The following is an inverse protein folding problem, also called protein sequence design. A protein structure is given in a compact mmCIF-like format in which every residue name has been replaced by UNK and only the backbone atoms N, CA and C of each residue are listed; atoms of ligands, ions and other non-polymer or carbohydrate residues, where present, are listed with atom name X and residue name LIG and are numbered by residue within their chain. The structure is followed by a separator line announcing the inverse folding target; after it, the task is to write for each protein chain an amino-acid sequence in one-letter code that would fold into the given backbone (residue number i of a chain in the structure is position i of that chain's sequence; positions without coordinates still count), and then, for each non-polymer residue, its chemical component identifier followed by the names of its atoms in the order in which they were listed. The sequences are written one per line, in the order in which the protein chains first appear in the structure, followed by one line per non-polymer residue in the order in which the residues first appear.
data_IF_481665039327
#
_entry.id   IF_481665039327
#
_cell.length_a   1.000
_cell.length_b   1.000
_cell.length_c   1.000
_cell.angle_alpha   90.00
_cell.angle_beta   90.00
_cell.angle_gamma   90.00
#
_symmetry.space_group_name_H-M   'P 1'
#
loop_
_entity.id
_entity.type
_entity.pdbx_description
1 polymer ?
#
# COMPACT_ATOMS: atom_id res chain seq x y z
N UNK A 1 7.97 -10.98 4.24
CA UNK A 1 8.19 -9.25 4.98
C UNK A 1 7.18 -8.36 4.49
N UNK A 2 6.65 -7.62 5.44
CA UNK A 2 5.88 -6.42 4.87
C UNK A 2 6.47 -4.85 5.12
N UNK A 3 6.31 -4.41 3.22
CA UNK A 3 6.53 -3.60 2.96
C UNK A 3 6.07 -2.22 3.10
N UNK A 4 4.83 -2.24 3.21
CA UNK A 4 3.79 -1.02 3.29
C UNK A 4 2.44 -1.49 3.60
N UNK A 5 1.83 -0.76 3.99
CA UNK A 5 0.17 -0.55 4.50
C UNK A 5 -0.69 -1.31 3.23
N UNK A 6 -0.77 -0.84 2.69
CA UNK A 6 -1.33 -0.53 0.78
C UNK A 6 -0.96 -1.97 0.10
N UNK A 7 0.21 -2.91 0.26
CA UNK A 7 0.68 -4.04 -1.09
C UNK A 7 1.70 -3.33 -1.74
N UNK A 8 1.88 -2.26 -1.52
CA UNK A 8 2.91 -1.86 -2.38
C UNK A 8 4.63 -2.54 -1.96
N UNK A 9 5.24 -2.99 -2.96
CA UNK A 9 6.49 -3.44 -2.84
C UNK A 9 7.56 -1.65 -2.44
N UNK A 10 7.68 -1.19 -1.67
CA UNK A 10 8.48 -0.33 -1.46
C UNK A 10 10.15 -0.26 -2.01
N UNK A 11 10.44 -1.43 -1.50
CA UNK A 11 12.10 -2.01 -1.89
C UNK A 11 11.83 -1.60 -3.84
N UNK A 12 10.94 -1.56 -4.41
CA UNK A 12 11.00 -2.03 -6.18
C UNK A 12 10.31 -0.50 -6.77
N UNK A 13 10.10 0.78 -5.53
CA UNK A 13 9.11 1.80 -5.73
C UNK A 13 9.74 2.61 -6.39
N UNK A 14 10.28 3.07 -7.58
CA UNK A 14 10.41 4.21 -8.25
C UNK A 14 10.72 5.54 -7.70
N UNK A 15 9.47 5.78 -7.22
CA UNK A 15 9.12 7.26 -6.35
C UNK A 15 10.45 7.36 -4.99
N UNK A 16 10.96 6.35 -4.34
CA UNK A 16 11.90 6.46 -3.19
C UNK A 16 13.14 7.45 -3.96
N UNK A 17 13.62 6.98 -5.27
CA UNK A 17 14.91 7.70 -6.01
C UNK A 17 14.65 8.47 -6.86
N UNK A 18 13.34 8.90 -7.41
CA UNK A 18 13.02 10.06 -8.14
C UNK A 18 12.34 11.17 -7.36
N UNK A 19 11.70 10.84 -6.13
CA UNK A 19 11.15 11.86 -5.09
C UNK A 19 11.82 11.70 -3.96
N UNK A 20 13.01 11.09 -3.55
CA UNK A 20 13.53 10.63 -2.35
C UNK A 20 12.26 10.23 -1.38
N UNK A 21 11.64 9.61 -1.90
CA UNK A 21 10.80 8.79 -0.94
C UNK A 21 11.08 8.07 0.14
N UNK A 22 10.86 8.22 1.31
CA UNK A 22 11.57 6.91 2.65
C UNK A 22 10.88 5.76 2.54
N UNK A 23 9.53 5.27 1.57
CA UNK A 23 8.25 4.57 1.72
C UNK A 23 8.00 4.33 2.73
N UNK A 24 7.13 3.67 2.57
CA UNK A 24 5.74 3.33 3.37
C UNK A 24 5.88 3.30 5.18
N UNK A 25 6.69 2.64 5.52
CA UNK A 25 7.31 1.98 6.97
C UNK A 25 7.90 3.19 7.61
N UNK A 26 8.98 3.31 6.85
CA UNK A 26 10.27 4.75 7.19
C UNK A 26 9.20 5.99 7.46
N UNK A 27 8.22 6.29 6.48
CA UNK A 27 7.99 7.72 6.90
C UNK A 27 6.60 7.88 7.26
N UNK A 28 6.07 6.63 8.15
CA UNK A 28 4.89 6.09 8.64
C UNK A 28 3.85 6.45 7.90
N UNK A 29 3.55 6.29 6.87
CA UNK A 29 2.17 6.73 6.15
C UNK A 29 2.80 7.92 5.85
N UNK A 30 3.58 8.51 5.27
CA UNK A 30 3.76 10.01 4.33
C UNK A 30 4.57 9.79 3.59
N UNK A 31 4.22 9.17 2.38
CA UNK A 31 5.15 8.84 1.11
C UNK A 31 5.43 10.41 0.73
N UNK A 32 6.41 10.55 -0.56
CA UNK A 32 6.68 11.93 -1.21
C UNK A 32 5.54 13.20 -1.65
N UNK A 33 4.15 12.26 -1.40
CA UNK A 33 2.79 13.41 -1.70
C UNK A 33 2.05 13.71 -0.17
N UNK A 34 2.33 13.36 0.91
CA UNK A 34 1.93 13.86 2.20
C UNK A 34 1.42 12.34 2.65
N UNK A 35 0.41 12.59 3.52
CA UNK A 35 -0.39 11.85 4.42
C UNK A 35 -1.21 10.56 3.11
N UNK A 36 -0.95 9.24 2.95
CA UNK A 36 -1.63 8.32 2.76
C UNK A 36 -2.68 7.66 3.05
N UNK A 37 -3.75 7.74 2.56
CA UNK A 37 -5.34 7.87 3.12
C UNK A 37 -5.44 6.17 3.59
N UNK A 38 -4.72 5.36 2.91
CA UNK A 38 -4.78 3.60 2.59
C UNK A 38 -3.79 3.56 4.14
N UNK A 39 -2.55 4.22 4.46
CA UNK A 39 -1.97 3.59 5.63
C UNK A 39 -2.54 4.47 6.65
N UNK A 40 -3.72 5.19 6.74
CA UNK A 40 -4.35 5.93 8.04
C UNK A 40 -5.13 5.33 8.51
N UNK A 41 -5.61 4.41 7.77
CA UNK A 41 -7.01 3.97 6.91
C UNK A 41 -6.74 2.51 7.84
N UNK A 42 -5.24 2.03 7.82
CA UNK A 42 -4.87 0.58 8.61
C UNK A 42 -4.16 1.00 9.68
N UNK A 43 -3.54 2.25 10.07
CA UNK A 43 -3.07 2.61 11.44
C UNK A 43 -4.62 2.38 12.37
N UNK A 44 -5.65 3.37 12.07
CA UNK A 44 -6.84 3.25 12.75
C UNK A 44 -7.48 2.52 13.18
N UNK A 45 -7.29 1.14 11.94
CA UNK A 45 -7.72 -0.23 12.55
C UNK A 45 -6.87 -1.17 13.37
N UNK A 46 -5.81 -0.54 13.60
CA UNK A 46 -4.59 -1.21 14.25
C UNK A 46 -4.15 -2.50 13.43
N UNK A 47 -3.84 -2.66 12.29
CA UNK A 47 -3.76 -3.65 11.46
C UNK A 47 -2.48 -3.14 10.76
N UNK A 48 -1.34 -4.25 10.62
CA UNK A 48 -0.39 -3.72 9.95
C UNK A 48 -0.26 -3.60 8.31
N UNK A 49 -1.32 -4.16 7.29
CA UNK A 49 -1.20 -4.18 6.14
C UNK A 49 -2.44 -4.16 5.66
N UNK A 50 -3.28 -3.69 4.43
CA UNK A 50 -4.25 -4.36 4.15
C UNK A 50 -5.07 -5.76 4.23
N UNK A 51 -4.26 -6.65 4.14
CA UNK A 51 -4.58 -8.16 3.45
C UNK A 51 -4.78 -8.61 4.91
N UNK A 52 -4.64 -7.60 6.21
CA UNK A 52 -5.40 -8.30 7.67
C UNK A 52 -6.85 -7.64 7.76
N UNK A 53 -7.05 -6.65 7.02
CA UNK A 53 -8.77 -6.60 7.14
C UNK A 53 -9.43 -7.54 6.49
N UNK A 54 -10.31 -7.22 7.10
CA UNK A 54 -11.49 -8.38 6.90
C UNK A 54 -12.24 -8.04 5.67
N UNK A 55 -12.52 -6.67 5.34
CA UNK A 55 -12.83 -6.03 4.48
C UNK A 55 -12.29 -6.36 2.86
N UNK A 56 -10.98 -6.72 3.03
CA UNK A 56 -10.34 -6.81 1.67
C UNK A 56 -10.78 -7.56 0.27
N UNK A 57 -10.56 -6.74 -1.13
CA UNK A 57 -9.84 -5.57 -1.11
C UNK A 57 -11.28 -4.75 -0.71
N UNK A 58 -11.25 -3.74 -0.17
CA UNK A 58 -12.20 -2.55 0.21
C UNK A 58 -12.11 -1.45 -0.82
N UNK A 59 -13.37 -0.93 -0.95
CA UNK A 59 -13.36 0.14 -2.30
C UNK A 59 -11.98 0.98 -1.95
N UNK A 60 -11.83 1.47 -0.58
CA UNK A 60 -10.42 2.68 -0.92
C UNK A 60 -9.05 1.66 -1.46
N UNK A 61 -8.80 0.56 -0.72
CA UNK A 61 -7.90 0.00 -1.57
C UNK A 61 -8.23 -0.16 -3.41
N UNK A 62 -9.35 -0.22 -3.37
CA UNK A 62 -9.97 -0.52 -4.84
C UNK A 62 -9.32 0.61 -5.07
N UNK A 63 -9.92 1.80 -4.62
CA UNK A 63 -9.51 3.05 -5.74
C UNK A 63 -8.10 3.15 -5.82
N UNK A 64 -7.13 3.37 -4.73
CA UNK A 64 -5.55 3.18 -4.88
C UNK A 64 -4.67 2.16 -6.25
N UNK A 65 -5.93 1.03 -6.19
CA UNK A 65 -5.01 -0.04 -6.87
C UNK A 65 -5.59 -0.13 -8.15
N UNK A 66 -6.60 0.29 -8.79
CA UNK A 66 -7.07 0.19 -10.00
C UNK A 66 -7.71 2.16 -10.95
N UNK A 67 -7.06 2.99 -10.55
CA UNK A 67 -7.22 4.34 -10.72
C UNK A 67 -7.13 4.29 -11.89
N UNK A 68 -7.42 4.95 -12.92
CA UNK A 68 -7.32 5.38 -14.32
C UNK A 68 -5.70 5.73 -15.07
N UNK A 69 -5.35 6.47 -13.98
CA UNK A 69 -3.86 7.47 -14.74
C UNK A 69 -2.94 7.78 -13.18
N UNK A 70 -3.03 6.94 -11.57
CA UNK A 70 -2.39 6.66 -11.18
C UNK A 70 -2.01 5.23 -10.12
N UNK A 71 -2.84 4.37 -10.67
CA UNK A 71 -3.60 3.02 -10.44
C UNK A 71 -2.24 2.09 -10.48
N UNK A 72 -2.25 0.68 -9.85
CA UNK A 72 -1.08 -0.22 -10.36
C UNK A 72 -1.29 -0.60 -11.93
N UNK A 73 -0.02 -0.61 -12.28
CA UNK A 73 0.67 -1.60 -13.75
C UNK A 73 1.35 -2.87 -13.47
N UNK A 74 0.51 -3.78 -13.55
CA UNK A 74 -1.11 -4.25 -13.57
C UNK A 74 -1.99 -3.94 -13.17
N UNK A 75 -3.24 -3.26 -13.00
CA UNK A 75 -4.72 -2.66 -12.48
C UNK A 75 -4.80 -3.86 -11.35
N UNK A 76 -4.39 -3.41 -9.86
CA UNK A 76 -5.02 -4.59 -8.83
C UNK A 76 -3.42 -5.26 -8.42
N UNK A 77 -2.21 -4.76 -8.49
CA UNK A 77 -1.03 -5.27 -8.50
C UNK A 77 -0.52 -5.47 -6.88
N UNK A 78 -0.69 -4.13 -6.19
CA UNK A 78 -1.10 -4.29 -4.84
C UNK A 78 -2.01 -5.31 -3.98
N UNK A 79 -3.55 -5.30 -4.38
CA UNK A 79 -3.96 -6.51 -3.74
C UNK A 79 -4.03 -7.49 -3.54
N UNK A 80 -2.90 -8.15 -5.32
CA UNK A 80 -2.37 -9.44 -5.28
C UNK A 80 -1.56 -9.39 -4.19
N UNK A 81 -0.30 -8.87 -3.95
CA UNK A 81 0.78 -8.86 -3.47
C UNK A 81 0.25 -8.55 -1.77
N UNK A 82 -1.41 -7.96 -1.15
CA UNK A 82 -1.30 -8.47 -0.32
C UNK A 82 -2.14 -9.98 0.38
N UNK A 83 -2.33 -10.30 -0.78
CA UNK A 83 -2.94 -11.68 -0.68
C UNK A 83 -1.70 -12.53 -0.52
N UNK A 84 -0.39 -12.25 -1.28
CA UNK A 84 0.71 -13.58 -1.06
C UNK A 84 1.54 -12.83 -0.20
N UNK A 85 1.71 -11.79 0.89
CA UNK A 85 1.94 -11.47 1.89
C UNK A 85 1.15 -12.53 3.32
N UNK A 86 -0.68 -12.84 3.15
CA UNK A 86 -1.14 -13.17 3.74
C UNK A 86 -1.22 -14.50 3.77
N UNK A 87 -1.22 -15.16 2.83
CA UNK A 87 -0.55 -16.28 2.65
C UNK A 87 0.59 -17.06 3.27
N UNK A 88 1.70 -16.25 3.53
CA UNK A 88 3.05 -16.47 3.94
C UNK A 88 3.19 -16.01 5.24
N UNK A 89 2.26 -15.27 6.37
CA UNK A 89 1.85 -14.69 7.42
C UNK A 89 1.04 -16.23 7.87
#
# INVERSE_FOLDING_TARGET
MIESKCGILCCSCNFRDTCGCGGCIETNGHPFYGECPVANCCQNKEIAYCGECPDMPCELLIKFSCDPEHGDNPKGARIEQCKIWKAES
#
